data_IF_740802733631
#
_entry.id   IF_740802733631
#
_cell.length_a   1.000
_cell.length_b   1.000
_cell.length_c   1.000
_cell.angle_alpha   90.00
_cell.angle_beta   90.00
_cell.angle_gamma   90.00
#
_symmetry.space_group_name_H-M   'P 1'
#
loop_
_entity.id
_entity.type
_entity.pdbx_description
1 polymer ?
#
# COMPACT_ATOMS: atom_id res chain seq x y z
N UNK A 1 -3.28 13.23 26.30
CA UNK A 1 -2.67 13.78 25.32
C UNK A 1 -2.73 12.91 23.81
N UNK A 2 -3.76 12.99 22.70
CA UNK A 2 -3.46 12.20 21.73
C UNK A 2 -2.26 12.95 21.21
N UNK A 3 -0.99 11.94 20.35
CA UNK A 3 -0.03 12.54 19.85
C UNK A 3 -0.40 13.79 18.48
N UNK A 4 0.08 14.18 18.09
CA UNK A 4 -0.32 15.08 16.58
C UNK A 4 -0.18 14.31 15.47
N UNK A 5 -1.13 14.02 14.69
CA UNK A 5 -1.64 13.00 13.61
C UNK A 5 -1.18 13.80 12.42
N UNK A 6 -0.02 13.25 11.87
CA UNK A 6 0.44 13.68 10.65
C UNK A 6 -0.28 13.74 10.06
N UNK A 7 -0.38 14.45 8.92
CA UNK A 7 -1.51 14.48 7.57
C UNK A 7 -1.11 13.62 6.91
N UNK A 8 -1.55 12.72 6.26
CA UNK A 8 -0.87 11.59 4.81
C UNK A 8 -1.25 12.16 3.32
N UNK A 9 -0.15 13.05 3.01
CA UNK A 9 0.06 13.97 1.77
C UNK A 9 0.03 12.65 0.70
N UNK A 10 0.52 11.52 1.16
CA UNK A 10 0.55 11.04 0.02
C UNK A 10 -0.92 10.41 -0.26
N UNK A 11 -1.85 9.91 0.54
CA UNK A 11 -2.85 9.96 0.11
C UNK A 11 -3.97 11.35 -0.33
N UNK A 12 -3.78 12.02 -0.26
CA UNK A 12 -4.09 13.76 -0.61
C UNK A 12 -3.79 13.26 -2.10
N UNK A 13 -2.18 13.34 -2.48
CA UNK A 13 -1.76 12.94 -3.96
C UNK A 13 -2.08 12.31 -4.77
N UNK A 14 -2.51 11.37 -4.20
CA UNK A 14 -3.66 10.05 -4.68
C UNK A 14 -5.44 10.78 -5.33
N UNK A 15 -5.67 10.80 -4.49
CA UNK A 15 -6.78 11.66 -4.34
C UNK A 15 -7.04 12.59 -5.40
N UNK A 16 -5.83 13.75 -5.50
CA UNK A 16 -5.98 14.70 -6.75
C UNK A 16 -5.09 14.00 -7.40
N UNK A 17 -4.45 13.03 -7.98
CA UNK A 17 -4.54 12.59 -9.35
C UNK A 17 -5.57 11.90 -9.84
N UNK A 18 -6.15 11.14 -9.33
CA UNK A 18 -7.03 10.04 -9.17
C UNK A 18 -8.64 11.55 -10.00
N UNK A 19 -8.30 12.53 -9.53
CA UNK A 19 -9.94 13.34 -9.26
C UNK A 19 -10.87 13.11 -8.62
N UNK A 20 -10.67 12.54 -7.73
CA UNK A 20 -11.77 11.87 -6.63
C UNK A 20 -11.58 12.93 -5.42
N UNK A 21 -12.83 12.90 -5.17
CA UNK A 21 -12.94 13.54 -3.00
C UNK A 21 -12.80 12.64 -2.54
N UNK A 22 -12.67 12.80 -0.88
CA UNK A 22 -12.96 11.99 -0.12
C UNK A 22 -14.53 11.26 -0.38
N UNK A 23 -15.06 11.34 -0.56
CA UNK A 23 -16.43 10.81 -0.39
C UNK A 23 -16.71 9.85 -1.54
N UNK A 24 -16.05 10.31 -2.97
CA UNK A 24 -15.62 9.47 -4.10
C UNK A 24 -15.12 7.87 -3.56
N UNK A 25 -13.67 8.32 -2.81
CA UNK A 25 -13.00 7.16 -2.19
C UNK A 25 -13.88 6.50 -1.31
N UNK A 26 -14.77 6.93 -0.28
CA UNK A 26 -15.11 6.08 0.16
C UNK A 26 -16.83 5.10 -0.10
N UNK A 27 -16.94 5.90 -1.19
CA UNK A 27 -18.28 4.95 -2.18
C UNK A 27 -17.07 3.95 -2.64
N UNK A 28 -16.41 4.44 -3.45
CA UNK A 28 -15.38 3.01 -4.17
C UNK A 28 -15.16 2.28 -3.53
N UNK A 29 -14.42 2.17 -2.29
CA UNK A 29 -14.16 1.64 -1.26
C UNK A 29 -15.17 0.58 -0.39
N UNK A 30 -15.99 0.85 -0.54
CA UNK A 30 -17.41 0.22 0.17
C UNK A 30 -18.22 -0.29 -0.79
N UNK A 31 -18.05 0.06 -2.45
CA UNK A 31 -18.28 -1.00 -3.39
C UNK A 31 -17.63 -1.79 -3.68
N UNK A 32 -16.32 -1.79 -3.67
CA UNK A 32 -15.20 -3.16 -3.61
C UNK A 32 -15.76 -3.81 -2.28
N UNK A 33 -15.48 -3.64 -1.24
CA UNK A 33 -15.69 -4.42 -0.13
C UNK A 33 -16.87 -5.23 -0.04
N UNK A 34 -17.98 -4.19 -0.74
CA UNK A 34 -19.70 -5.38 -1.14
C UNK A 34 -18.87 -6.52 -2.21
N UNK A 35 -18.69 -5.77 -3.19
CA UNK A 35 -18.11 -7.23 -4.32
C UNK A 35 -17.58 -8.04 -3.44
N UNK A 36 -16.39 -8.21 -2.76
CA UNK A 36 -15.64 -9.31 -1.87
C UNK A 36 -16.27 -9.46 -0.60
N UNK A 37 -17.77 -9.32 -0.46
CA UNK A 37 -18.81 -9.67 0.21
C UNK A 37 -18.30 -8.86 2.08
N UNK A 38 -17.77 -7.94 2.08
CA UNK A 38 -17.48 -7.32 3.21
C UNK A 38 -18.34 -5.93 3.17
N UNK A 39 -19.57 -5.70 4.52
CA UNK A 39 -20.26 -5.09 4.80
C UNK A 39 -19.78 -3.75 5.55
N UNK A 40 -18.95 -3.04 4.59
CA UNK A 40 -18.21 -1.70 4.57
C UNK A 40 -19.23 -0.71 4.35
N UNK A 41 -19.26 0.46 5.33
CA UNK A 41 -19.98 1.60 5.42
C UNK A 41 -18.69 3.10 5.76
N UNK A 42 -18.08 3.19 5.49
CA UNK A 42 -17.16 4.02 5.14
C UNK A 42 -17.72 5.49 4.37
N UNK A 43 -17.67 6.83 5.18
CA UNK A 43 -18.28 8.01 5.47
C UNK A 43 -16.77 8.96 4.24
N UNK A 44 -17.14 9.98 3.85
CA UNK A 44 -16.34 10.87 4.02
C UNK A 44 -15.52 11.78 5.40
N UNK A 45 -16.08 11.34 6.60
CA UNK A 45 -15.41 11.68 7.40
C UNK A 45 -14.55 10.53 8.03
N UNK A 46 -14.88 9.29 7.85
CA UNK A 46 -13.64 8.00 7.69
C UNK A 46 -12.58 8.87 7.02
N UNK A 47 -12.70 8.68 5.75
CA UNK A 47 -11.94 9.26 4.88
C UNK A 47 -11.06 10.52 4.87
N UNK A 48 -11.83 11.20 5.95
CA UNK A 48 -11.42 12.56 6.32
C UNK A 48 -10.03 12.81 7.81
N UNK A 49 -10.25 11.44 8.09
CA UNK A 49 -9.46 10.49 9.67
C UNK A 49 -8.31 10.26 8.58
N UNK A 50 -8.42 9.53 7.87
CA UNK A 50 -6.92 8.49 6.99
C UNK A 50 -6.12 9.60 6.50
N UNK A 51 -6.94 11.15 6.07
CA UNK A 51 -6.08 12.12 5.65
C UNK A 51 -5.15 13.32 6.51
N UNK A 52 -5.87 12.70 8.20
CA UNK A 52 -5.22 13.42 8.68
C UNK A 52 -4.27 11.82 9.42
N UNK A 53 -4.49 11.12 9.07
CA UNK A 53 -2.98 10.45 9.35
C UNK A 53 -3.44 9.16 10.43
N UNK A 54 -5.22 9.39 10.30
CA UNK A 54 -5.38 7.93 10.99
C UNK A 54 -5.30 6.83 10.06
N UNK A 55 -4.73 5.39 11.00
CA UNK A 55 -4.63 4.07 9.57
C UNK A 55 -5.99 3.12 10.32
N UNK A 56 -6.49 3.54 8.91
CA UNK A 56 -8.23 2.07 8.94
C UNK A 56 -7.27 0.85 9.27
N UNK A 57 -7.70 -0.23 9.79
CA UNK A 57 -7.29 -1.74 9.74
C UNK A 57 -7.46 -2.58 8.93
N UNK A 58 -6.26 -3.73 8.59
CA UNK A 58 -6.90 -4.40 7.50
C UNK A 58 -8.48 -5.34 7.44
N UNK A 59 -9.01 -5.58 6.54
CA UNK A 59 -8.80 -5.42 5.06
C UNK A 59 -8.53 -4.18 4.40
N UNK A 60 -8.69 -2.99 4.61
CA UNK A 60 -9.76 -1.79 4.52
C UNK A 60 -8.58 -0.75 3.57
N UNK A 61 -7.01 -1.07 4.60
CA UNK A 61 -6.22 -0.81 3.71
C UNK A 61 -5.62 -1.22 2.51
N UNK A 62 -5.67 -2.41 2.65
CA UNK A 62 -5.99 -2.93 0.67
C UNK A 62 -6.53 -2.69 -0.32
N UNK A 63 -7.89 -2.38 0.20
CA UNK A 63 -8.88 -1.98 -0.88
C UNK A 63 -9.11 -0.96 -1.33
N UNK A 64 -8.28 0.33 -0.54
CA UNK A 64 -7.79 1.96 -0.68
C UNK A 64 -6.87 1.70 -1.92
N UNK A 65 -5.48 0.77 -1.72
CA UNK A 65 -5.20 0.93 -2.32
C UNK A 65 -5.36 0.20 -3.99
N UNK A 66 -6.34 -0.97 -3.97
CA UNK A 66 -6.63 -1.83 -5.15
C UNK A 66 -7.40 -0.79 -6.03
N UNK A 67 -8.74 0.16 -5.29
CA UNK A 67 -9.25 0.93 -5.80
C UNK A 67 -8.91 2.29 -6.30
N UNK A 68 -7.65 2.92 -5.81
CA UNK A 68 -7.12 3.99 -6.11
C UNK A 68 -6.11 2.91 -7.17
N UNK A 69 -5.64 1.79 -7.53
CA UNK A 69 -4.90 1.06 -8.46
C UNK A 69 -5.59 1.16 -9.87
N UNK A 70 -7.05 0.85 -9.76
CA UNK A 70 -7.88 0.20 -10.41
C UNK A 70 -8.16 1.78 -11.24
N UNK A 71 -8.59 2.99 -10.83
CA UNK A 71 -8.64 4.62 -11.36
C UNK A 71 -7.14 4.97 -12.17
N UNK A 72 -6.74 5.04 -11.53
CA UNK A 72 -5.07 5.84 -12.06
C UNK A 72 -4.64 4.50 -12.52
N UNK A 73 -4.83 3.22 -13.37
CA UNK A 73 -4.72 2.82 -14.18
C UNK A 73 -3.08 2.26 -14.12
N UNK A 74 -2.60 2.29 -12.65
CA UNK A 74 -1.03 1.57 -12.31
C UNK A 74 -1.13 0.80 -11.07
N UNK A 75 -0.24 0.25 -10.74
CA UNK A 75 -0.81 -0.84 -9.39
C UNK A 75 -0.05 0.78 -8.34
N UNK A 76 -1.08 0.87 -7.55
CA UNK A 76 -0.76 1.85 -6.24
C UNK A 76 -0.54 0.79 -5.07
N UNK A 77 0.71 0.90 -3.97
CA UNK A 77 1.62 -0.08 -2.79
C UNK A 77 0.67 0.62 -1.67
N UNK A 78 0.67 -0.13 -0.61
CA UNK A 78 -0.10 0.27 1.05
C UNK A 78 1.07 1.05 1.04
N UNK A 79 2.43 1.24 0.84
CA UNK A 79 3.32 1.90 1.23
C UNK A 79 3.33 3.34 0.55
N UNK A 80 3.17 3.13 -0.49
CA UNK A 80 2.24 4.61 -1.62
C UNK A 80 1.39 5.01 -0.70
N UNK A 81 0.13 4.41 -0.28
CA UNK A 81 -1.01 5.27 0.07
C UNK A 81 -0.98 6.47 1.72
N UNK A 82 0.82 5.96 2.40
CA UNK A 82 0.84 6.20 3.72
C UNK A 82 -0.18 5.74 4.34
N UNK A 83 -0.87 4.81 4.47
CA UNK A 83 -1.94 3.67 5.35
C UNK A 83 -1.14 3.39 6.15
N UNK A 84 0.02 2.72 5.72
CA UNK A 84 0.89 1.31 6.55
C UNK A 84 1.94 2.17 7.20
N UNK A 85 2.87 0.99 7.98
CA UNK A 85 4.01 1.24 8.78
C UNK A 85 4.67 1.00 7.30
N UNK A 86 6.19 1.70 7.13
CA UNK A 86 7.01 0.88 6.56
C UNK A 86 7.54 -0.09 6.98
N UNK A 87 7.15 -1.34 6.77
CA UNK A 87 7.58 -2.72 7.18
C UNK A 87 8.87 -2.67 6.50
N UNK A 88 10.27 -2.04 7.47
CA UNK A 88 11.46 -2.59 7.17
C UNK A 88 11.17 -4.41 7.42
N UNK A 89 11.50 -5.17 6.45
CA UNK A 89 11.59 -6.84 6.62
C UNK A 89 13.22 -7.12 6.81
N UNK A 90 13.61 -7.73 7.68
CA UNK A 90 14.83 -7.94 7.92
C UNK A 90 15.52 -8.88 6.81
N UNK A 91 16.56 -8.52 6.05
CA UNK A 91 17.05 -9.10 5.00
C UNK A 91 17.59 -10.64 5.97
N UNK A 92 17.63 -11.53 5.34
CA UNK A 92 18.18 -13.01 6.17
C UNK A 92 18.98 -12.85 5.95
N UNK A 93 20.47 -12.87 6.85
CA UNK A 93 21.67 -12.86 6.46
C UNK A 93 22.37 -13.98 6.18
N UNK A 94 21.28 -15.28 5.79
CA UNK A 94 21.81 -16.61 5.34
C UNK A 94 22.20 -16.12 3.83
N UNK A 95 21.07 -15.52 3.20
CA UNK A 95 21.44 -15.12 2.10
C UNK A 95 23.10 -14.81 1.63
N UNK A 96 23.50 -14.23 2.52
CA UNK A 96 24.86 -13.74 1.82
C UNK A 96 26.01 -14.43 2.20
N UNK A 97 25.86 -15.85 2.90
CA UNK A 97 27.19 -17.08 3.05
C UNK A 97 26.88 -18.40 1.67
N UNK A 98 27.90 -18.07 0.73
CA UNK A 98 28.04 -19.30 -0.37
C UNK A 98 26.94 -20.24 -0.76
N UNK A 99 26.26 -19.95 -1.75
CA UNK A 99 25.98 -20.78 -3.39
C UNK A 99 25.71 -20.27 -4.27
N UNK A 100 25.60 -21.31 -5.10
CA UNK A 100 25.31 -20.73 -6.85
C UNK A 100 24.74 -19.47 -7.17
N UNK A 101 25.23 -18.24 -7.79
CA UNK A 101 24.37 -16.93 -8.09
C UNK A 101 22.70 -17.20 -8.76
N UNK A 102 22.74 -18.25 -9.25
CA UNK A 102 21.58 -18.26 -10.17
C UNK A 102 20.53 -19.15 -9.28
N UNK A 103 20.83 -19.76 -8.20
CA UNK A 103 20.28 -20.48 -7.74
C UNK A 103 19.46 -19.48 -6.01
N UNK A 104 20.79 -18.64 -6.14
CA UNK A 104 20.59 -17.41 -5.08
C UNK A 104 19.92 -16.36 -5.31
N UNK A 105 19.74 -15.75 -6.82
CA UNK A 105 18.78 -15.48 -7.85
C UNK A 105 17.30 -15.86 -7.54
N UNK A 106 17.28 -17.43 -7.69
CA UNK A 106 15.91 -17.55 -7.76
C UNK A 106 15.43 -17.98 -6.73
N UNK A 107 15.94 -18.02 -5.15
CA UNK A 107 15.32 -18.19 -3.92
C UNK A 107 15.17 -16.66 -3.51
N UNK A 108 15.92 -15.65 -3.97
CA UNK A 108 15.73 -14.22 -3.81
C UNK A 108 14.27 -13.90 -4.26
N UNK A 109 13.91 -14.86 -6.21
CA UNK A 109 12.75 -14.19 -6.62
C UNK A 109 11.36 -15.13 -6.06
N UNK A 110 12.42 -16.19 -5.94
CA UNK A 110 10.55 -17.26 -5.05
C UNK A 110 10.50 -16.54 -3.37
N UNK A 111 10.76 -15.82 -2.92
CA UNK A 111 11.10 -14.49 -1.43
C UNK A 111 10.01 -13.25 -1.92
N UNK A 112 10.30 -12.66 -3.02
CA UNK A 112 9.66 -11.45 -4.25
C UNK A 112 8.72 -11.76 -4.28
N UNK A 113 8.23 -13.29 -4.28
CA UNK A 113 6.79 -13.11 -4.49
C UNK A 113 5.47 -12.55 -3.78
N UNK A 114 6.14 -12.14 -2.31
CA UNK A 114 5.32 -11.12 -2.30
C UNK A 114 5.74 -9.30 -2.70
N UNK A 115 4.46 -9.51 -2.90
CA UNK A 115 4.83 -7.88 -4.04
C UNK A 115 4.66 -6.54 -2.97
N UNK A 116 4.91 -6.79 -1.66
CA UNK A 116 4.87 -5.42 -0.59
C UNK A 116 6.84 -5.17 -0.59
N UNK A 117 7.40 -6.33 -1.16
CA UNK A 117 9.06 -6.32 -0.91
C UNK A 117 9.62 -5.61 -2.55
N UNK A 118 9.41 -5.76 -3.42
CA UNK A 118 9.73 -5.63 -4.84
C UNK A 118 10.05 -4.12 -5.08
N UNK A 119 9.80 -2.92 -3.95
CA UNK A 119 9.94 -1.60 -4.06
C UNK A 119 11.52 -0.96 -4.03
N UNK A 120 11.94 -2.08 -3.59
CA UNK A 120 13.39 -2.05 -3.12
C UNK A 120 14.59 -2.56 -3.78
N UNK A 121 14.66 -3.06 -4.71
CA UNK A 121 15.66 -3.69 -6.04
C UNK A 121 15.57 -2.71 -7.43
N UNK A 122 14.99 -1.56 -7.37
CA UNK A 122 14.49 -1.33 -9.24
C UNK A 122 16.07 -0.77 -9.12
N UNK A 123 16.59 -0.07 -8.77
CA UNK A 123 18.11 1.06 -8.38
C UNK A 123 19.37 0.54 -8.41
N UNK A 124 19.86 -0.95 -8.57
CA UNK A 124 20.80 -1.39 -9.33
C UNK A 124 21.08 -2.03 -9.89
N UNK A 125 20.45 -2.06 -11.16
CA UNK A 125 20.54 -2.90 -12.12
C UNK A 125 20.64 -1.70 -13.76
N UNK A 126 21.07 -0.78 -13.41
CA UNK A 126 21.74 -0.26 -14.51
C UNK A 126 23.36 0.66 -14.17
N UNK A 127 24.17 -0.31 -13.67
CA UNK A 127 25.71 0.70 -13.50
C UNK A 127 26.34 -1.29 -14.52
#
# INVERSE_FOLDING_TARGET
MTPPRHPNRMLAALLAEADWSATDLARAVNALGAAQGLRLRYDRASVARWLDGARPCPPVTHLIGQVLGQRLGRRVTLQGTGLTEPSVAPVPRAALRGGDPVRRLAALCHTDADPARRGALATAALA
#
